data_IF_809443373783
#
_entry.id   IF_809443373783
#
_cell.length_a   1.000
_cell.length_b   1.000
_cell.length_c   1.000
_cell.angle_alpha   90.00
_cell.angle_beta   90.00
_cell.angle_gamma   90.00
#
_symmetry.space_group_name_H-M   'P 1'
#
loop_
_entity.id
_entity.type
_entity.pdbx_description
1 polymer ?
#
# COMPACT_ATOMS: atom_id res chain seq x y z
N UNK A 1 5.55 28.14 16.30
CA UNK A 1 6.74 28.18 16.15
C UNK A 1 6.72 27.97 14.41
N UNK A 2 7.04 28.83 13.74
CA UNK A 2 7.16 28.23 12.03
C UNK A 2 8.93 28.54 11.96
N UNK A 3 9.50 27.08 11.49
CA UNK A 3 10.61 27.02 11.32
C UNK A 3 10.64 26.89 9.48
N UNK A 4 11.39 28.31 8.99
CA UNK A 4 11.61 28.83 7.63
C UNK A 4 12.60 27.73 6.98
N UNK A 5 13.09 26.51 7.17
CA UNK A 5 14.03 26.15 6.69
C UNK A 5 13.67 26.28 5.16
N UNK A 6 14.80 26.16 4.40
CA UNK A 6 15.17 27.01 2.96
C UNK A 6 14.69 25.77 2.25
N UNK A 7 13.99 25.79 1.19
CA UNK A 7 13.03 24.78 0.86
C UNK A 7 13.88 24.07 -0.19
N UNK A 8 14.95 24.92 -0.79
CA UNK A 8 16.25 24.05 -1.30
C UNK A 8 16.92 23.27 -0.52
N UNK A 9 17.39 23.41 0.76
CA UNK A 9 18.24 22.33 1.49
C UNK A 9 17.06 21.09 1.46
N UNK A 10 15.87 21.14 2.37
CA UNK A 10 15.14 19.83 2.26
C UNK A 10 14.72 19.48 1.16
N UNK A 11 14.51 19.74 -0.17
CA UNK A 11 14.80 19.00 -1.44
C UNK A 11 16.01 18.05 -1.80
N UNK A 12 17.15 19.08 -1.72
CA UNK A 12 18.39 18.37 -1.59
C UNK A 12 18.57 16.98 -0.53
N UNK A 13 18.49 17.26 0.13
CA UNK A 13 18.37 16.49 1.50
C UNK A 13 17.90 14.79 0.94
N UNK A 14 16.29 15.59 1.07
CA UNK A 14 15.31 14.26 0.56
C UNK A 14 15.94 13.34 -0.86
N UNK A 15 16.64 14.26 -1.99
CA UNK A 15 16.94 13.63 -2.72
C UNK A 15 18.39 12.96 -2.79
N UNK A 16 19.04 12.91 -1.64
CA UNK A 16 19.92 12.24 -1.52
C UNK A 16 19.85 10.99 -0.32
N UNK A 17 18.88 11.37 0.44
CA UNK A 17 18.17 10.00 1.42
C UNK A 17 17.32 9.01 0.82
N UNK A 18 16.63 8.88 -0.88
CA UNK A 18 16.05 8.14 -1.75
C UNK A 18 17.05 7.71 -2.28
N UNK A 19 18.33 8.44 -2.67
CA UNK A 19 19.28 7.45 -3.68
C UNK A 19 20.20 6.60 -2.63
N UNK A 20 19.77 7.33 -1.11
CA UNK A 20 20.88 6.33 -0.16
C UNK A 20 20.16 4.67 0.25
N UNK A 21 18.62 5.28 0.25
CA UNK A 21 17.89 4.45 0.44
C UNK A 21 17.61 3.30 -0.35
N UNK A 22 17.75 3.48 -1.75
CA UNK A 22 17.80 2.76 -3.28
C UNK A 22 18.98 1.78 -3.41
N UNK A 23 20.25 2.45 -2.61
CA UNK A 23 21.34 1.26 -2.63
C UNK A 23 21.68 0.45 -1.20
N UNK A 24 20.75 0.52 -0.69
CA UNK A 24 20.50 0.01 1.06
C UNK A 24 19.94 -1.10 0.20
N UNK A 25 18.85 -0.88 -0.36
CA UNK A 25 17.93 -1.73 -0.91
C UNK A 25 18.49 -2.97 -1.82
N UNK A 26 19.40 -2.57 -2.57
CA UNK A 26 19.84 -3.34 -3.74
C UNK A 26 21.15 -3.69 -3.06
N UNK A 27 21.66 -3.71 -2.34
CA UNK A 27 22.54 -4.23 -1.19
C UNK A 27 22.16 -5.46 -0.39
N UNK A 28 20.68 -4.85 0.11
CA UNK A 28 20.51 -5.91 0.68
C UNK A 28 19.95 -7.11 0.11
N UNK A 29 19.15 -6.49 -0.99
CA UNK A 29 18.76 -7.93 -1.91
C UNK A 29 19.61 -8.78 -2.32
N UNK A 30 21.17 -8.39 -3.03
CA UNK A 30 21.67 -8.81 -3.50
C UNK A 30 22.54 -9.85 -2.39
N UNK A 31 23.24 -9.33 -0.91
CA UNK A 31 23.68 -9.70 -0.03
C UNK A 31 22.39 -11.03 0.59
N UNK A 32 21.01 -10.78 0.58
CA UNK A 32 20.26 -11.87 0.67
C UNK A 32 20.51 -13.10 -0.24
N UNK A 33 20.13 -12.46 -1.83
CA UNK A 33 20.84 -13.78 -3.04
C UNK A 33 22.20 -14.42 -3.10
N UNK A 34 23.09 -13.67 -2.31
CA UNK A 34 24.40 -14.46 -2.10
C UNK A 34 24.46 -14.93 -0.87
N UNK A 35 23.57 -15.05 0.08
CA UNK A 35 23.45 -15.86 1.11
C UNK A 35 22.53 -17.01 1.25
N UNK A 36 21.56 -16.89 0.51
CA UNK A 36 21.02 -18.12 -0.35
C UNK A 36 21.96 -18.80 -0.63
N UNK A 37 22.58 -18.83 -1.85
CA UNK A 37 23.23 -19.56 -2.84
C UNK A 37 24.52 -20.06 -1.76
N UNK A 38 25.25 -19.21 -0.55
CA UNK A 38 26.28 -20.04 -0.02
C UNK A 38 25.02 -20.92 0.32
N UNK A 39 24.06 -20.64 1.65
CA UNK A 39 23.58 -21.93 2.16
C UNK A 39 23.49 -23.11 1.02
N UNK A 40 22.92 -23.17 0.08
CA UNK A 40 22.67 -23.88 -0.52
C UNK A 40 23.69 -25.10 -1.38
N UNK A 41 24.80 -24.15 -1.45
CA UNK A 41 26.38 -24.75 -1.13
C UNK A 41 26.75 -25.47 -0.07
N UNK A 42 26.58 -25.06 1.07
CA UNK A 42 26.82 -25.69 2.53
C UNK A 42 25.27 -26.94 2.42
N UNK A 43 24.59 -27.07 2.60
CA UNK A 43 23.10 -28.08 2.23
C UNK A 43 24.00 -29.57 1.74
N UNK A 44 24.03 -28.46 0.21
CA UNK A 44 24.83 -29.56 -0.80
C UNK A 44 26.00 -30.42 -0.59
N UNK A 45 27.07 -29.90 -0.11
CA UNK A 45 28.14 -30.56 0.99
C UNK A 45 27.65 -31.55 1.96
N UNK A 46 26.65 -31.08 2.73
CA UNK A 46 26.61 -32.00 3.69
C UNK A 46 26.02 -32.66 3.78
N UNK A 47 25.12 -33.09 2.74
CA UNK A 47 24.50 -34.00 1.72
C UNK A 47 22.97 -34.19 3.04
N UNK A 48 22.52 -34.02 3.95
CA UNK A 48 21.24 -33.56 4.81
C UNK A 48 21.27 -31.94 4.82
N UNK A 49 19.29 -31.96 4.93
CA UNK A 49 18.90 -30.89 5.40
C UNK A 49 18.20 -31.00 6.16
N UNK A 50 18.33 -30.06 6.83
CA UNK A 50 18.14 -29.52 8.62
C UNK A 50 16.84 -28.79 9.03
N UNK A 51 16.08 -28.87 9.45
CA UNK A 51 14.68 -27.85 9.54
C UNK A 51 15.64 -26.23 10.09
N UNK A 52 16.86 -26.16 10.62
CA UNK A 52 17.28 -24.89 10.70
C UNK A 52 17.83 -24.04 9.09
N UNK A 53 18.09 -25.25 8.00
CA UNK A 53 17.99 -24.31 6.81
C UNK A 53 17.46 -24.21 6.22
N UNK A 54 16.24 -24.88 5.99
CA UNK A 54 14.36 -24.73 5.61
C UNK A 54 14.46 -23.44 6.08
N UNK A 55 14.30 -23.30 7.58
CA UNK A 55 13.95 -21.75 8.09
C UNK A 55 15.06 -20.43 8.16
N UNK A 56 15.85 -20.95 7.88
CA UNK A 56 17.20 -20.03 7.30
C UNK A 56 16.60 -19.42 5.59
N UNK A 57 16.46 -20.05 4.81
CA UNK A 57 15.86 -19.97 3.30
C UNK A 57 14.89 -19.51 3.57
N UNK A 58 13.46 -19.51 5.00
CA UNK A 58 12.34 -19.23 4.85
C UNK A 58 12.38 -17.25 5.05
N UNK A 59 13.77 -17.28 6.55
CA UNK A 59 13.87 -15.64 6.80
C UNK A 59 14.23 -14.58 5.63
N UNK A 60 15.60 -15.65 4.57
CA UNK A 60 15.73 -15.10 3.46
C UNK A 60 14.75 -14.64 2.62
N UNK A 61 14.07 -15.46 1.94
CA UNK A 61 12.80 -15.01 1.37
C UNK A 61 11.69 -14.22 1.95
N UNK A 62 11.71 -14.40 3.56
CA UNK A 62 10.69 -13.25 4.09
C UNK A 62 11.33 -11.26 4.03
N UNK A 63 13.01 -11.69 4.11
CA UNK A 63 13.46 -10.46 3.59
C UNK A 63 13.62 -10.30 2.08
N UNK A 64 13.62 -10.74 1.58
CA UNK A 64 13.49 -10.40 0.22
C UNK A 64 12.29 -9.72 -0.18
N UNK A 65 10.84 -11.11 0.03
CA UNK A 65 9.62 -10.16 0.45
C UNK A 65 9.61 -8.92 1.11
N UNK A 66 10.15 -8.39 2.13
CA UNK A 66 10.27 -7.15 2.84
C UNK A 66 11.18 -5.76 1.37
N UNK A 67 11.79 -6.10 0.98
CA UNK A 67 12.37 -5.49 -0.12
C UNK A 67 11.45 -5.16 -1.17
N UNK A 68 10.93 -6.38 -1.60
CA UNK A 68 10.08 -6.36 -2.71
C UNK A 68 8.91 -5.08 -2.35
N UNK A 69 8.18 -5.19 -1.52
CA UNK A 69 7.18 -4.70 -0.56
C UNK A 69 7.74 -3.39 -0.19
N UNK A 70 9.09 -2.71 0.08
CA UNK A 70 9.63 -1.77 -0.01
C UNK A 70 9.49 -1.06 -1.04
N UNK A 71 10.05 -1.43 -2.25
CA UNK A 71 10.33 -0.58 -3.39
C UNK A 71 8.70 -1.14 -4.36
N UNK A 72 7.63 -1.36 -4.05
CA UNK A 72 6.53 -0.96 -4.51
C UNK A 72 5.78 0.19 -3.93
N UNK A 73 6.04 0.10 -2.58
CA UNK A 73 5.45 0.97 -1.86
C UNK A 73 5.63 2.40 -1.91
N UNK A 74 6.78 2.28 -1.34
CA UNK A 74 7.93 3.65 -1.55
C UNK A 74 8.02 4.24 0.01
N UNK A 75 7.52 3.16 0.90
CA UNK A 75 7.24 3.66 2.31
C UNK A 75 7.09 2.28 3.17
N UNK A 76 7.57 1.87 3.95
CA UNK A 76 6.87 0.85 4.38
C UNK A 76 5.90 1.29 5.42
N UNK A 77 4.48 0.76 5.75
CA UNK A 77 3.48 0.48 6.40
C UNK A 77 3.99 -0.22 7.49
N UNK A 78 3.78 0.71 8.64
CA UNK A 78 4.12 0.00 10.17
C UNK A 78 3.59 -1.40 10.55
N UNK A 79 2.66 -1.95 10.45
CA UNK A 79 1.75 -2.79 9.69
C UNK A 79 2.74 -4.05 9.45
N UNK A 80 3.71 -3.65 8.36
CA UNK A 80 4.42 -4.87 7.76
C UNK A 80 5.83 -5.78 8.88
N UNK A 81 5.95 -4.49 9.27
CA UNK A 81 7.45 -4.97 10.34
C UNK A 81 7.00 -6.38 11.73
N UNK A 82 5.55 -5.79 11.70
CA UNK A 82 4.91 -6.26 12.82
C UNK A 82 4.43 -7.86 12.58
N UNK A 83 4.05 -7.89 11.56
CA UNK A 83 3.47 -9.26 10.97
C UNK A 83 4.85 -10.07 10.72
N UNK A 84 5.78 -9.36 10.31
CA UNK A 84 7.28 -9.92 10.10
C UNK A 84 7.70 -10.57 11.66
N UNK A 85 7.34 -9.66 12.67
CA UNK A 85 8.28 -10.16 13.99
C UNK A 85 6.82 -11.04 14.09
N UNK A 86 5.81 -11.38 14.37
CA UNK A 86 4.80 -12.02 14.54
C UNK A 86 5.15 -13.59 13.84
N UNK A 87 5.85 -13.49 12.31
CA UNK A 87 6.26 -14.74 11.80
C UNK A 87 7.20 -15.32 12.17
N UNK A 88 8.29 -14.44 12.18
CA UNK A 88 9.55 -14.83 13.07
C UNK A 88 9.64 -15.87 14.35
N UNK A 89 8.91 -15.10 14.84
CA UNK A 89 8.69 -16.28 16.30
C UNK A 89 7.78 -16.72 16.27
N UNK A 90 6.64 -17.40 15.34
CA UNK A 90 6.36 -18.54 15.34
C UNK A 90 7.37 -19.59 14.50
N UNK A 91 7.75 -19.01 13.76
CA UNK A 91 8.81 -20.43 13.09
C UNK A 91 10.08 -20.49 14.37
N UNK A 92 10.31 -19.57 14.80
CA UNK A 92 11.47 -19.93 15.96
C UNK A 92 10.77 -20.71 16.76
N UNK A 93 10.09 -20.89 17.56
CA UNK A 93 8.77 -21.62 18.32
C UNK A 93 8.93 -23.21 17.23
N UNK A 94 8.49 -22.73 16.08
CA UNK A 94 8.25 -24.56 15.24
C UNK A 94 9.42 -25.25 15.40
N UNK A 95 10.70 -24.88 15.22
CA UNK A 95 12.17 -25.09 15.16
C UNK A 95 12.76 -25.45 16.19
N UNK A 96 12.45 -24.84 17.10
CA UNK A 96 12.69 -25.18 18.54
C UNK A 96 12.11 -26.29 19.57
N UNK A 97 11.05 -26.53 19.20
CA UNK A 97 9.88 -27.26 20.01
C UNK A 97 10.55 -28.68 20.58
N UNK A 98 11.70 -29.32 20.26
CA UNK A 98 12.75 -30.00 20.71
C UNK A 98 13.52 -29.71 22.06
N UNK A 99 14.15 -28.39 21.81
CA UNK A 99 15.11 -28.19 23.05
C UNK A 99 14.71 -26.38 23.54
N UNK A 100 13.92 -26.48 23.05
CA UNK A 100 13.38 -24.98 24.07
C UNK A 100 12.31 -24.96 25.20
N UNK A 101 12.84 -24.66 26.47
CA UNK A 101 11.97 -25.07 27.82
C UNK A 101 10.66 -24.29 27.72
N UNK A 102 9.56 -25.09 28.49
CA UNK A 102 8.09 -24.57 27.61
C UNK A 102 7.94 -23.36 28.29
N UNK A 103 8.51 -22.86 29.33
CA UNK A 103 8.62 -21.58 30.17
C UNK A 103 8.57 -20.58 28.68
N UNK A 104 9.91 -21.15 28.38
CA UNK A 104 10.18 -19.61 27.26
C UNK A 104 9.54 -19.61 25.48
N UNK A 105 8.70 -20.93 25.49
CA UNK A 105 7.63 -21.14 24.78
C UNK A 105 6.77 -20.16 24.77
N UNK A 106 6.08 -20.19 26.19
CA UNK A 106 4.71 -19.41 26.57
C UNK A 106 4.83 -18.31 26.68
N UNK A 107 6.18 -17.88 26.79
CA UNK A 107 6.67 -16.35 26.65
C UNK A 107 6.97 -15.93 25.58
N UNK A 108 7.25 -16.38 24.49
CA UNK A 108 7.63 -16.00 23.20
C UNK A 108 6.26 -16.22 22.15
N UNK A 109 5.28 -16.97 22.89
CA UNK A 109 4.17 -17.11 22.14
C UNK A 109 2.96 -15.77 23.28
N UNK A 110 3.15 -15.36 24.04
CA UNK A 110 2.92 -13.94 24.53
C UNK A 110 3.40 -13.16 24.17
N UNK A 111 4.68 -13.06 23.32
CA UNK A 111 4.99 -12.00 23.39
C UNK A 111 4.37 -11.68 21.38
N UNK A 112 4.21 -13.23 20.91
CA UNK A 112 3.31 -12.62 19.45
C UNK A 112 1.33 -12.54 19.59
N UNK A 113 1.24 -13.21 20.69
CA UNK A 113 0.03 -12.50 21.08
C UNK A 113 0.17 -10.95 21.45
N UNK A 114 1.00 -10.41 22.40
CA UNK A 114 0.77 -8.82 22.50
C UNK A 114 1.49 -8.07 21.01
N UNK A 115 2.03 -7.79 19.87
CA UNK A 115 2.55 -8.13 18.68
C UNK A 115 1.47 -8.45 17.76
N UNK A 116 0.36 -9.65 18.32
CA UNK A 116 -0.63 -9.55 17.18
C UNK A 116 -1.98 -8.41 17.84
N UNK A 117 -2.17 -7.87 18.71
CA UNK A 117 -3.21 -7.25 19.46
C UNK A 117 -2.61 -5.80 19.12
N UNK A 118 -1.40 -5.16 19.28
CA UNK A 118 -0.87 -4.16 18.75
C UNK A 118 -1.48 -4.24 17.01
N UNK A 119 -1.07 -4.95 16.40
CA UNK A 119 -1.73 -4.65 14.76
C UNK A 119 -3.04 -4.41 14.69
N UNK A 120 -3.98 -5.29 15.84
CA UNK A 120 -5.90 -5.10 15.71
C UNK A 120 -5.96 -3.75 16.23
N UNK A 121 -5.46 -3.20 17.34
CA UNK A 121 -5.41 -1.94 17.22
C UNK A 121 -5.16 -0.61 16.15
N UNK A 122 -3.84 -0.89 15.91
CA UNK A 122 -3.36 -0.09 14.62
C UNK A 122 -4.34 -0.22 13.16
N UNK A 123 -4.46 -1.22 13.27
CA UNK A 123 -5.65 -1.82 12.01
C UNK A 123 -7.05 -1.09 12.43
N UNK A 124 -7.49 -1.25 13.76
CA UNK A 124 -8.83 -0.12 14.11
C UNK A 124 -8.64 1.11 13.65
N UNK A 125 -7.45 1.82 14.64
CA UNK A 125 -7.15 3.09 14.54
C UNK A 125 -7.06 3.80 13.20
N UNK A 126 -6.39 3.46 12.15
CA UNK A 126 -6.28 3.34 11.12
C UNK A 126 -7.69 3.57 9.80
N UNK A 127 -9.02 2.53 10.37
CA UNK A 127 -10.27 2.64 9.70
C UNK A 127 -10.94 3.97 9.94
N UNK A 128 -10.40 4.80 11.13
CA UNK A 128 -11.25 6.05 11.18
C UNK A 128 -10.68 7.37 11.10
N UNK A 129 -8.86 7.21 10.26
CA UNK A 129 -8.18 8.21 9.60
C UNK A 129 -7.87 8.04 8.94
N UNK A 130 -8.67 8.27 7.33
CA UNK A 130 -7.89 7.90 6.01
C UNK A 130 -7.05 8.82 5.49
N UNK A 131 -5.38 8.44 5.35
CA UNK A 131 -4.62 9.22 4.68
C UNK A 131 -4.68 9.25 3.65
N UNK A 132 -4.54 10.74 2.78
CA UNK A 132 -4.10 10.26 1.42
C UNK A 132 -2.82 9.50 1.10
N UNK A 133 -2.86 9.00 -0.09
CA UNK A 133 -1.73 8.12 -0.25
C UNK A 133 -0.75 8.68 -1.06
N UNK A 134 0.01 9.87 -0.56
CA UNK A 134 1.17 10.78 -1.26
C UNK A 134 1.98 9.64 -1.66
N UNK A 135 1.88 8.80 -2.80
CA UNK A 135 3.10 7.88 -3.83
C UNK A 135 4.56 8.61 -3.92
N UNK A 136 5.01 8.77 -2.73
CA UNK A 136 6.88 9.37 -2.72
C UNK A 136 7.36 8.54 -2.41
N UNK A 137 8.69 8.54 -2.84
CA UNK A 137 9.44 7.09 -2.75
C UNK A 137 10.52 6.82 -4.09
N UNK A 138 11.26 5.80 -3.97
CA UNK A 138 12.04 5.27 -5.38
C UNK A 138 11.20 5.14 -6.36
N UNK A 139 9.71 4.02 -6.37
CA UNK A 139 9.12 3.69 -7.03
C UNK A 139 8.65 4.71 -7.92
N UNK A 140 8.49 5.96 -7.47
CA UNK A 140 8.10 6.79 -8.00
C UNK A 140 8.42 7.59 -8.80
N UNK A 141 9.90 7.87 -8.79
CA UNK A 141 10.81 8.42 -9.35
C UNK A 141 11.10 7.40 -10.24
N UNK A 142 11.48 5.85 -10.17
CA UNK A 142 11.57 5.00 -11.54
C UNK A 142 10.27 5.00 -12.50
N UNK A 143 9.01 5.30 -11.58
CA UNK A 143 7.76 5.31 -12.92
C UNK A 143 8.06 6.92 -13.76
N UNK A 144 8.19 7.48 -13.00
CA UNK A 144 8.48 8.96 -13.89
C UNK A 144 9.71 9.10 -15.23
N UNK A 145 10.40 8.18 -14.64
CA UNK A 145 11.51 7.55 -15.62
C UNK A 145 11.61 6.54 -17.02
N UNK A 146 10.48 6.19 -16.92
CA UNK A 146 10.04 5.06 -17.94
C UNK A 146 8.99 5.96 -18.28
N UNK A 147 7.81 6.37 -17.61
CA UNK A 147 7.03 6.84 -18.41
C UNK A 147 7.61 8.47 -19.20
N UNK A 148 8.26 9.11 -19.18
CA UNK A 148 8.93 9.86 -19.96
C UNK A 148 9.33 9.20 -21.41
N UNK A 149 10.21 8.11 -21.61
CA UNK A 149 10.58 7.89 -23.01
C UNK A 149 9.39 7.20 -23.93
N UNK A 150 8.16 7.39 -23.30
CA UNK A 150 7.02 7.17 -24.55
C UNK A 150 6.03 7.98 -24.97
N UNK A 151 6.44 9.65 -24.32
CA UNK A 151 5.84 10.60 -24.60
C UNK A 151 6.61 11.18 -25.48
N UNK A 152 7.52 11.37 -25.67
CA UNK A 152 8.79 11.54 -27.20
C UNK A 152 8.80 10.61 -28.26
N UNK A 153 7.92 9.50 -28.31
CA UNK A 153 7.89 8.65 -29.85
C UNK A 153 6.63 8.84 -30.35
N UNK A 154 5.51 9.77 -29.68
CA UNK A 154 4.14 9.96 -30.12
C UNK A 154 3.64 11.24 -31.13
N UNK A 155 4.93 11.88 -31.05
CA UNK A 155 4.98 13.84 -31.82
C UNK A 155 5.42 13.61 -32.80
N UNK A 156 5.60 12.79 -33.90
CA UNK A 156 6.23 13.11 -35.51
C UNK A 156 5.13 13.11 -36.55
N UNK A 157 4.85 14.05 -36.80
CA UNK A 157 3.87 14.61 -37.56
C UNK A 157 3.86 14.20 -39.39
N UNK A 158 2.77 13.56 -39.90
CA UNK A 158 2.89 13.55 -41.75
C UNK A 158 2.01 14.70 -41.96
N UNK A 159 2.34 15.60 -42.41
CA UNK A 159 1.75 17.05 -43.33
C UNK A 159 1.18 16.58 -44.44
N UNK A 160 0.41 17.59 -45.25
CA UNK A 160 -0.54 18.21 -45.79
C UNK A 160 -1.98 16.71 -47.07
N UNK A 161 -3.00 17.25 -46.80
CA UNK A 161 -3.30 17.80 -47.73
C UNK A 161 -5.38 17.96 -47.17
N UNK A 162 -6.19 19.03 -47.94
CA UNK A 162 -5.55 19.99 -48.88
C UNK A 162 -6.72 20.51 -49.52
N UNK A 163 -7.26 21.85 -49.15
CA UNK A 163 -8.81 22.45 -49.96
C UNK A 163 -10.23 21.95 -49.75
N UNK A 164 -10.79 22.97 -49.53
CA UNK A 164 -11.11 24.20 -49.75
C UNK A 164 -12.77 24.75 -49.84
N UNK A 165 -13.21 25.79 -49.64
CA UNK A 165 -14.42 26.67 -49.55
C UNK A 165 -15.71 26.81 -48.38
N UNK A 166 -16.17 28.08 -47.69
CA UNK A 166 -16.05 29.01 -48.42
C UNK A 166 -17.47 29.93 -47.55
N UNK A 167 -17.12 31.04 -47.38
CA UNK A 167 -18.50 32.04 -46.92
C UNK A 167 -19.36 32.39 -45.86
N UNK A 168 -19.81 33.08 -45.19
CA UNK A 168 -20.26 33.84 -44.93
C UNK A 168 -21.83 32.77 -43.67
N UNK A 169 -22.19 33.58 -41.93
CA UNK A 169 -22.02 34.84 -42.04
C UNK A 169 -22.62 35.45 -40.66
N UNK A 170 -22.21 36.54 -40.42
CA UNK A 170 -22.32 36.98 -38.71
C UNK A 170 -24.01 37.40 -39.14
N UNK A 171 -24.89 37.66 -37.91
CA UNK A 171 -25.69 38.83 -37.51
C UNK A 171 -26.92 38.39 -36.90
N UNK A 172 -26.99 38.89 -35.54
CA UNK A 172 -27.97 38.99 -34.53
C UNK A 172 -28.23 37.80 -33.71
N UNK A 173 -28.89 38.00 -32.40
CA UNK A 173 -29.73 38.83 -31.55
C UNK A 173 -29.57 38.93 -30.28
N UNK A 174 -30.02 40.17 -29.69
CA UNK A 174 -30.04 40.57 -28.61
C UNK A 174 -31.38 40.77 -28.02
N UNK A 175 -31.50 39.99 -26.62
CA UNK A 175 -32.67 40.37 -25.84
C UNK A 175 -32.50 39.44 -24.37
N UNK A 176 -32.75 39.93 -22.94
CA UNK A 176 -33.22 40.85 -22.32
C UNK A 176 -34.10 40.76 -21.02
N UNK A 177 -33.59 40.86 -19.74
CA UNK A 177 -34.54 41.16 -18.96
C UNK A 177 -35.41 39.70 -18.43
N UNK A 178 -35.38 39.12 -16.66
CA UNK A 178 -35.90 39.93 -15.40
C UNK A 178 -36.07 39.06 -14.33
N UNK A 179 -35.83 38.84 -12.94
CA UNK A 179 -36.38 38.01 -11.89
C UNK A 179 -36.75 37.16 -11.69
N UNK A 180 -36.65 35.86 -10.75
CA UNK A 180 -37.07 36.93 -9.39
C UNK A 180 -36.67 35.84 -8.27
N UNK A 181 -36.09 35.72 -7.06
CA UNK A 181 -36.43 35.27 -6.40
C UNK A 181 -37.27 35.45 -4.63
N UNK A 182 -37.50 34.80 -3.73
CA UNK A 182 -37.04 33.56 -3.36
C UNK A 182 -38.84 33.04 -2.55
N UNK A 183 -38.96 32.33 -1.43
CA UNK A 183 -38.10 31.96 -0.93
C UNK A 183 -39.08 30.63 0.32
N UNK A 184 -38.32 29.35 0.80
CA UNK A 184 -39.47 29.13 2.53
C UNK A 184 -40.56 28.12 2.40
N UNK A 185 -40.00 26.58 2.63
CA UNK A 185 -40.45 25.87 4.04
C UNK A 185 -42.01 25.64 4.54
N UNK A 186 -42.54 25.29 4.46
CA UNK A 186 -43.84 24.32 5.38
C UNK A 186 -43.77 22.90 5.11
N UNK A 187 -43.60 22.03 5.63
CA UNK A 187 -44.75 21.68 7.27
C UNK A 187 -45.72 20.88 6.71
N UNK A 188 -46.28 20.27 8.34
CA UNK A 188 -47.83 18.95 8.40
C UNK A 188 -47.23 17.87 7.45
N UNK A 189 -47.22 16.56 8.25
CA UNK A 189 -47.95 16.18 9.77
C UNK A 189 -49.23 14.80 8.47
N UNK A 190 -49.16 13.89 8.82
CA UNK A 190 -50.23 13.32 8.39
C UNK A 190 -50.64 11.34 8.83
N UNK A 191 -51.08 10.93 9.76
CA UNK A 191 -50.86 9.53 10.56
C UNK A 191 -51.57 8.33 9.57
N UNK A 192 -51.30 7.03 10.13
CA UNK A 192 -51.97 5.78 10.30
C UNK A 192 -53.18 5.59 10.75
N UNK A 193 -54.14 4.95 9.99
CA UNK A 193 -53.61 3.72 10.63
C UNK A 193 -54.23 2.35 9.95
N UNK A 194 -53.56 0.85 9.59
CA UNK A 194 -54.67 -0.47 10.48
C UNK A 194 -55.21 -0.97 9.09
N UNK A 195 -55.11 -2.63 9.07
CA UNK A 195 -55.60 -3.55 8.71
C UNK A 195 -55.45 -4.18 7.71
N UNK A 196 -55.07 -5.54 7.26
CA UNK A 196 -55.09 -6.73 8.25
C UNK A 196 -54.18 -7.16 8.11
N UNK A 197 -53.78 -8.29 9.29
CA UNK A 197 -54.55 -10.02 9.42
C UNK A 197 -54.22 -10.76 7.77
N UNK A 198 -54.38 -11.78 7.44
CA UNK A 198 -54.36 -13.19 8.73
C UNK A 198 -53.64 -14.31 8.39
N UNK A 199 -52.82 -14.47 9.08
CA UNK A 199 -52.76 -16.38 9.28
C UNK A 199 -52.60 -17.29 7.80
N UNK A 200 -51.71 -18.29 7.93
CA UNK A 200 -51.60 -19.33 8.92
C UNK A 200 -50.07 -19.90 8.19
N UNK A 201 -49.61 -19.97 9.91
CA UNK A 201 -49.22 -21.68 9.92
C UNK A 201 -48.03 -22.88 9.16
N UNK A 202 -47.24 -23.34 9.22
CA UNK A 202 -47.13 -23.91 11.33
C UNK A 202 -45.79 -24.85 11.20
N UNK A 203 -45.41 -25.21 12.21
CA UNK A 203 -44.22 -25.64 12.99
C UNK A 203 -44.24 -27.41 12.35
N UNK A 204 -43.21 -28.37 12.15
CA UNK A 204 -42.91 -28.94 12.96
C UNK A 204 -41.28 -29.54 12.68
N UNK A 205 -40.84 -29.36 14.18
CA UNK A 205 -40.27 -30.00 14.53
C UNK A 205 -38.90 -30.48 14.32
#
# INVERSE_FOLDING_TARGET
MSSSLSKRYTQVFLKIYYIIEAILLVAIMLSTLFAIGNEFHHVFTARAVLLTDILLMFIYLEVLSMVQQFVSYGKIPVRYPIYIAIMAIARYITLGMKELDGIFVVWLSLAALILAMATLVIRFGHHYWPYKPTRSGFAAFFESKLNNNNEEKTSESPLRQSSRDTHQSQTHQKNAHQGDYPPDNAALQGNTPQSAAQQESGKEK
#
